data_IF_290295971329
#
_entry.id   IF_290295971329
#
_cell.length_a   1.000
_cell.length_b   1.000
_cell.length_c   1.000
_cell.angle_alpha   90.00
_cell.angle_beta   90.00
_cell.angle_gamma   90.00
#
_symmetry.space_group_name_H-M   'P 1'
#
loop_
_entity.id
_entity.type
_entity.pdbx_description
1 polymer ?
#
# COMPACT_ATOMS: atom_id res chain seq x y z
N UNK A 1 -26.34 55.76 9.03
CA UNK A 1 -25.39 55.57 9.83
C UNK A 1 -24.09 54.59 8.74
N UNK A 2 -23.52 54.64 7.67
CA UNK A 2 -22.45 53.78 7.19
C UNK A 2 -21.54 52.88 7.59
N UNK A 3 -21.87 51.72 8.32
CA UNK A 3 -21.21 50.76 8.99
C UNK A 3 -19.99 50.58 8.20
N UNK A 4 -18.94 51.38 8.05
CA UNK A 4 -17.26 51.29 7.94
C UNK A 4 -16.71 50.03 8.75
N UNK A 5 -17.07 48.67 8.29
CA UNK A 5 -16.21 47.91 8.65
C UNK A 5 -15.07 47.75 8.53
N UNK A 6 -14.22 47.73 9.42
CA UNK A 6 -13.08 47.95 9.46
C UNK A 6 -12.05 46.83 8.47
N UNK A 7 -11.17 47.40 7.71
CA UNK A 7 -10.74 46.55 6.84
C UNK A 7 -9.76 44.90 7.54
N UNK A 8 -9.18 45.59 8.95
CA UNK A 8 -8.89 44.48 9.60
C UNK A 8 -9.25 43.26 9.73
N UNK A 9 -10.78 43.46 10.04
CA UNK A 9 -12.10 42.57 10.38
C UNK A 9 -11.71 41.81 9.37
N UNK A 10 -12.29 42.03 7.83
CA UNK A 10 -12.39 41.55 6.44
C UNK A 10 -11.04 40.55 6.23
N UNK A 11 -9.87 41.37 6.51
CA UNK A 11 -8.59 40.73 6.11
C UNK A 11 -8.53 38.97 7.44
N UNK A 12 -8.63 39.47 8.74
CA UNK A 12 -9.04 38.28 9.68
C UNK A 12 -9.87 37.27 9.01
N UNK A 13 -11.01 37.33 8.43
CA UNK A 13 -12.10 36.53 8.16
C UNK A 13 -11.70 35.63 6.81
N UNK A 14 -11.04 36.70 6.22
CA UNK A 14 -10.36 35.72 5.04
C UNK A 14 -8.83 35.01 5.53
N UNK A 15 -8.31 35.47 6.02
CA UNK A 15 -7.11 34.56 6.51
C UNK A 15 -7.71 33.22 7.40
N UNK A 16 -8.77 33.28 7.71
CA UNK A 16 -9.55 32.23 8.58
C UNK A 16 -10.11 31.22 7.74
N UNK A 17 -10.64 32.07 6.61
CA UNK A 17 -11.42 30.93 5.78
C UNK A 17 -10.55 30.37 4.59
N UNK A 18 -9.55 31.17 4.55
CA UNK A 18 -7.90 30.28 3.74
C UNK A 18 -7.23 29.57 4.61
N UNK A 19 -7.08 29.63 5.67
CA UNK A 19 -6.35 28.58 6.48
C UNK A 19 -7.23 27.20 6.48
N UNK A 20 -8.85 26.92 7.19
CA UNK A 20 -9.60 25.58 6.95
C UNK A 20 -9.61 25.10 5.94
N UNK A 21 -9.95 25.77 4.46
CA UNK A 21 -9.83 25.81 3.09
C UNK A 21 -8.45 25.41 2.67
N UNK A 22 -7.51 25.36 3.14
CA UNK A 22 -6.05 24.53 2.86
C UNK A 22 -5.62 23.18 4.54
N UNK A 23 -6.39 23.31 5.04
CA UNK A 23 -6.91 22.02 6.54
C UNK A 23 -7.20 21.16 5.39
N UNK A 24 -8.42 21.48 4.76
CA UNK A 24 -9.32 20.48 4.43
C UNK A 24 -9.22 19.88 3.26
N UNK A 25 -8.05 20.77 2.12
CA UNK A 25 -7.47 20.27 1.30
C UNK A 25 -6.07 19.47 1.41
N UNK A 26 -5.44 19.73 2.03
CA UNK A 26 -4.52 18.56 3.09
C UNK A 26 -4.82 17.28 3.40
N UNK A 27 -5.80 17.29 3.97
CA UNK A 27 -6.67 16.09 4.57
C UNK A 27 -6.98 15.25 3.48
N UNK A 28 -7.90 16.34 2.44
CA UNK A 28 -8.03 15.20 1.11
C UNK A 28 -6.70 14.38 0.25
N UNK A 29 -5.77 15.59 0.04
CA UNK A 29 -4.47 15.03 -0.27
C UNK A 29 -3.68 14.06 0.08
N UNK A 30 -4.24 13.86 1.85
CA UNK A 30 -3.72 12.46 2.30
C UNK A 30 -4.72 11.02 2.02
N UNK A 31 -5.70 11.82 2.64
CA UNK A 31 -6.82 10.67 2.09
C UNK A 31 -6.51 9.82 0.65
N UNK A 32 -6.51 10.74 -0.59
CA UNK A 32 -6.18 9.98 -1.39
C UNK A 32 -5.10 9.41 -1.95
N UNK A 33 -4.20 10.05 -1.43
CA UNK A 33 -2.58 9.14 -0.97
C UNK A 33 -2.50 7.84 -0.52
N UNK A 34 -3.43 7.86 0.84
CA UNK A 34 -3.57 6.70 1.74
C UNK A 34 -4.58 5.71 0.97
N UNK A 35 -5.72 6.01 0.29
CA UNK A 35 -6.72 5.71 -0.51
C UNK A 35 -5.81 5.11 -1.51
N UNK A 36 -4.99 5.79 -2.05
CA UNK A 36 -4.29 4.91 -3.48
C UNK A 36 -3.82 3.79 -2.76
N UNK A 37 -2.43 4.36 -2.17
CA UNK A 37 -1.81 3.08 -0.92
C UNK A 37 -2.73 1.52 -1.14
N UNK A 38 -3.98 2.06 -0.71
CA UNK A 38 -5.11 0.48 -0.36
C UNK A 38 -5.73 0.21 -1.64
N UNK A 39 -5.82 1.26 -2.48
CA UNK A 39 -6.73 0.59 -3.68
C UNK A 39 -5.79 0.43 -4.87
N UNK A 40 -4.68 1.17 -5.40
CA UNK A 40 -4.35 1.34 -6.67
C UNK A 40 -4.01 -0.03 -7.46
N UNK A 41 -3.76 -1.44 -6.63
CA UNK A 41 -3.68 -2.63 -7.14
C UNK A 41 -3.97 -3.52 -7.15
N UNK A 42 -5.42 -3.18 -6.46
CA UNK A 42 -6.48 -4.65 -5.78
C UNK A 42 -6.21 -6.10 -6.65
N UNK A 43 -6.85 -5.60 -8.09
CA UNK A 43 -6.51 -6.69 -9.19
C UNK A 43 -5.45 -7.19 -9.72
N UNK A 44 -4.51 -6.70 -9.78
CA UNK A 44 -2.98 -6.97 -10.42
C UNK A 44 -2.18 -7.85 -9.03
N UNK A 45 -2.84 -7.32 -8.10
CA UNK A 45 -2.03 -8.00 -6.67
C UNK A 45 -2.82 -9.65 -6.44
N UNK A 46 -4.24 -9.18 -6.44
CA UNK A 46 -4.97 -10.22 -6.79
C UNK A 46 -4.33 -11.65 -7.82
N UNK A 47 -4.24 -11.26 -8.67
CA UNK A 47 -4.12 -11.94 -10.11
C UNK A 47 -2.33 -12.48 -9.41
N UNK A 48 -1.64 -11.40 -9.07
CA UNK A 48 -0.26 -11.86 -8.33
C UNK A 48 -0.49 -12.89 -7.62
N UNK A 49 -1.28 -12.61 -5.88
CA UNK A 49 -1.14 -13.72 -5.22
C UNK A 49 -1.59 -15.29 -6.03
N UNK A 50 -2.77 -15.16 -6.85
CA UNK A 50 -3.65 -16.70 -7.48
C UNK A 50 -2.26 -16.85 -8.05
N UNK A 51 -1.56 -16.36 -8.88
CA UNK A 51 -0.61 -17.04 -9.72
C UNK A 51 0.54 -17.41 -8.67
N UNK A 52 0.91 -16.78 -7.73
CA UNK A 52 1.85 -17.28 -6.48
C UNK A 52 1.23 -19.12 -5.70
N UNK A 53 -0.15 -19.06 -5.25
CA UNK A 53 -0.54 -19.75 -4.65
C UNK A 53 -0.63 -21.27 -5.69
N UNK A 54 -1.12 -20.27 -6.70
CA UNK A 54 -1.63 -21.80 -7.80
C UNK A 54 0.08 -22.46 -8.67
N UNK A 55 1.05 -21.43 -8.04
CA UNK A 55 1.92 -21.47 -9.44
C UNK A 55 1.94 -21.47 -10.24
N UNK A 56 1.28 -20.67 -11.35
CA UNK A 56 0.90 -20.51 -12.36
C UNK A 56 1.29 -19.24 -12.91
N UNK A 57 2.45 -19.63 -14.06
CA UNK A 57 3.32 -18.37 -14.70
C UNK A 57 2.92 -17.69 -15.60
N UNK A 58 1.66 -18.39 -16.10
CA UNK A 58 0.80 -17.67 -17.38
C UNK A 58 -0.04 -16.76 -16.89
N UNK A 59 -0.47 -16.60 -15.48
CA UNK A 59 -1.22 -15.57 -14.82
C UNK A 59 -0.48 -14.77 -14.74
N UNK A 60 0.76 -15.08 -14.28
CA UNK A 60 2.45 -13.60 -14.12
C UNK A 60 2.19 -13.08 -15.46
N UNK A 61 1.96 -13.45 -16.49
CA UNK A 61 1.75 -12.74 -18.23
C UNK A 61 0.84 -11.54 -18.26
N UNK A 62 -0.33 -11.60 -17.61
CA UNK A 62 -1.32 -10.66 -17.64
C UNK A 62 -0.79 -9.89 -16.86
N UNK A 63 0.00 -9.51 -15.87
CA UNK A 63 0.52 -8.52 -15.14
C UNK A 63 1.29 -7.49 -15.71
N UNK A 64 2.11 -6.51 -15.20
CA UNK A 64 2.36 -5.76 -15.65
C UNK A 64 4.19 -4.99 -14.86
N UNK A 65 5.07 -4.98 -15.56
CA UNK A 65 6.39 -4.03 -15.21
C UNK A 65 6.89 -4.97 -13.92
N UNK A 66 7.23 -4.81 -12.90
CA UNK A 66 8.56 -5.47 -11.94
C UNK A 66 6.72 -6.21 -11.04
N UNK A 67 5.85 -6.42 -11.15
CA UNK A 67 4.87 -7.40 -10.35
C UNK A 67 5.27 -8.72 -11.49
N UNK A 68 4.99 -8.61 -13.09
CA UNK A 68 5.20 -9.62 -13.79
C UNK A 68 6.30 -10.23 -13.70
N UNK A 69 7.66 -9.53 -13.32
CA UNK A 69 8.98 -10.21 -12.95
C UNK A 69 9.12 -10.73 -11.86
N UNK A 70 8.36 -9.79 -10.84
CA UNK A 70 8.47 -10.76 -9.54
C UNK A 70 7.86 -12.30 -9.50
N UNK A 71 6.34 -11.71 -10.24
CA UNK A 71 5.62 -13.40 -9.91
C UNK A 71 6.44 -14.64 -10.65
N UNK A 72 7.01 -14.53 -11.78
CA UNK A 72 7.98 -15.46 -12.16
C UNK A 72 8.78 -15.56 -10.89
N UNK A 73 9.66 -14.61 -10.91
CA UNK A 73 11.37 -15.15 -9.82
C UNK A 73 10.33 -15.78 -8.89
N UNK A 74 9.54 -15.67 -8.41
CA UNK A 74 9.10 -16.19 -7.12
C UNK A 74 8.68 -17.49 -7.10
N UNK A 75 7.31 -17.80 -8.24
CA UNK A 75 7.15 -19.13 -8.57
C UNK A 75 8.40 -20.05 -8.95
N UNK A 76 9.23 -19.41 -9.61
CA UNK A 76 10.84 -20.38 -10.11
C UNK A 76 11.72 -20.38 -9.15
N UNK A 77 11.78 -19.72 -8.12
CA UNK A 77 12.79 -19.64 -7.27
C UNK A 77 14.12 -19.07 -7.46
N UNK A 78 13.97 -18.31 -8.38
CA UNK A 78 14.98 -17.94 -9.73
C UNK A 78 15.30 -16.38 -9.41
N UNK A 79 16.08 -16.09 -8.48
CA UNK A 79 16.56 -14.46 -8.64
C UNK A 79 16.78 -13.98 -10.35
N UNK A 80 18.12 -14.30 -10.66
CA UNK A 80 17.84 -13.79 -11.92
C UNK A 80 16.49 -13.16 -12.63
N UNK A 81 14.92 -13.88 -12.43
CA UNK A 81 13.83 -12.51 -12.81
C UNK A 81 13.93 -11.74 -12.04
N UNK A 82 14.71 -11.32 -10.94
CA UNK A 82 14.54 -9.80 -10.14
C UNK A 82 15.30 -8.99 -10.93
N UNK A 83 14.80 -7.62 -11.04
CA UNK A 83 16.05 -6.62 -11.24
C UNK A 83 16.84 -6.52 -9.94
N UNK A 84 18.13 -6.04 -10.81
CA UNK A 84 19.47 -5.86 -9.78
C UNK A 84 19.25 -4.94 -8.54
N UNK A 85 18.25 -3.99 -8.94
CA UNK A 85 18.03 -3.07 -7.35
C UNK A 85 16.78 -3.30 -6.65
N UNK A 86 16.25 -4.42 -7.19
CA UNK A 86 15.56 -5.54 -6.30
C UNK A 86 15.66 -6.21 -5.24
N UNK A 87 16.43 -5.37 -3.93
CA UNK A 87 17.19 -6.30 -3.01
C UNK A 87 15.51 -7.63 -2.14
N UNK A 88 14.42 -7.15 -2.39
CA UNK A 88 13.19 -7.45 -1.78
C UNK A 88 13.30 -8.66 -2.08
N UNK A 89 13.07 -8.89 -3.94
CA UNK A 89 12.84 -9.40 -4.78
C UNK A 89 14.03 -11.15 -4.82
N UNK A 90 15.17 -10.55 -4.89
CA UNK A 90 16.48 -10.89 -4.84
C UNK A 90 16.31 -12.16 -3.62
N UNK A 91 15.93 -11.08 -2.09
CA UNK A 91 15.66 -12.05 -0.75
C UNK A 91 14.62 -12.87 -0.64
N UNK A 92 13.48 -12.78 -0.95
CA UNK A 92 12.66 -13.90 -1.00
C UNK A 92 12.65 -14.93 -2.13
N UNK A 93 13.19 -15.13 -3.32
CA UNK A 93 14.14 -15.86 -4.15
C UNK A 93 14.93 -16.61 -3.47
N UNK A 94 16.16 -16.12 -2.70
CA UNK A 94 17.01 -16.77 -2.26
C UNK A 94 16.91 -17.22 -0.94
N UNK A 95 16.03 -16.43 -0.15
CA UNK A 95 15.89 -16.48 1.49
C UNK A 95 16.64 -16.23 1.89
N UNK A 96 17.04 -15.15 1.52
CA UNK A 96 18.35 -14.21 2.29
C UNK A 96 17.71 -13.09 3.06
N UNK A 97 17.75 -13.16 4.52
CA UNK A 97 17.11 -12.16 5.08
C UNK A 97 17.56 -10.65 5.01
N UNK A 98 19.17 -11.13 4.99
CA UNK A 98 20.16 -9.92 5.00
C UNK A 98 19.82 -8.73 4.14
N UNK A 99 19.18 -8.96 3.13
CA UNK A 99 19.00 -8.25 1.80
C UNK A 99 17.58 -7.91 2.02
N UNK A 100 16.70 -8.09 2.92
CA UNK A 100 15.36 -7.78 3.70
C UNK A 100 15.38 -6.10 3.93
N UNK A 101 14.53 -5.27 3.50
CA UNK A 101 15.23 -4.04 3.59
C UNK A 101 13.52 -3.62 4.53
N UNK A 102 12.27 -4.14 4.61
CA UNK A 102 11.30 -4.31 5.06
C UNK A 102 10.60 -5.30 6.23
N UNK A 103 9.80 -5.20 6.97
CA UNK A 103 8.96 -6.06 7.59
C UNK A 103 8.50 -7.29 6.68
N UNK A 104 7.56 -6.63 5.60
CA UNK A 104 7.09 -7.66 4.38
C UNK A 104 8.11 -8.88 3.73
N UNK A 105 9.10 -8.56 3.45
CA UNK A 105 10.12 -9.47 3.27
C UNK A 105 10.55 -10.29 4.24
N UNK A 106 10.88 -10.09 5.46
CA UNK A 106 11.54 -10.67 6.52
C UNK A 106 10.10 -11.95 6.91
N UNK A 107 9.16 -11.08 7.45
CA UNK A 107 7.72 -12.14 7.37
C UNK A 107 7.74 -13.38 6.02
N UNK A 108 7.60 -12.51 5.35
CA UNK A 108 7.43 -13.79 3.74
C UNK A 108 8.63 -14.60 3.87
N UNK A 109 9.76 -14.12 4.07
CA UNK A 109 10.92 -15.33 3.96
C UNK A 109 10.85 -16.36 4.92
N UNK A 110 10.11 -15.81 6.15
CA UNK A 110 10.03 -16.81 7.87
C UNK A 110 9.05 -17.28 7.68
N UNK A 111 7.81 -16.88 6.86
CA UNK A 111 6.68 -17.46 6.43
C UNK A 111 5.87 -17.33 8.04
N UNK A 112 6.20 -16.08 8.32
CA UNK A 112 5.67 -15.98 9.88
C UNK A 112 4.97 -14.32 9.91
N UNK A 113 3.27 -15.03 9.96
CA UNK A 113 2.57 -13.61 9.69
C UNK A 113 2.44 -13.15 11.49
N UNK A 114 3.14 -13.39 12.10
CA UNK A 114 3.29 -12.82 13.41
C UNK A 114 4.16 -11.26 13.40
N UNK A 115 5.29 -11.36 12.79
CA UNK A 115 6.10 -9.85 12.20
C UNK A 115 5.31 -9.00 11.50
N UNK A 116 3.99 -9.69 11.02
CA UNK A 116 3.21 -8.30 10.22
C UNK A 116 2.37 -7.29 11.07
N UNK A 117 2.11 -7.50 12.62
CA UNK A 117 1.89 -6.62 13.50
C UNK A 117 2.90 -5.47 13.27
N UNK A 118 4.18 -4.80 12.84
CA UNK A 118 4.88 -4.48 13.05
C UNK A 118 4.68 -3.83 11.16
N UNK A 119 4.20 -4.52 10.34
CA UNK A 119 4.12 -3.68 8.82
C UNK A 119 3.43 -2.38 8.87
N UNK A 120 3.51 -1.53 8.22
CA UNK A 120 2.04 -0.35 7.46
C UNK A 120 0.74 -0.62 7.25
N UNK A 121 0.62 -1.96 6.37
CA UNK A 121 -0.27 -2.56 6.64
C UNK A 121 -0.03 -3.99 6.86
N UNK A 122 -0.79 -4.45 8.04
CA UNK A 122 -0.55 -5.98 8.78
C UNK A 122 -1.41 -6.61 8.07
N UNK A 123 -2.28 -6.53 7.56
CA UNK A 123 -3.40 -7.53 7.00
C UNK A 123 -3.20 -8.02 5.63
N UNK A 124 -2.50 -6.71 5.02
CA UNK A 124 -2.18 -7.41 3.65
C UNK A 124 -1.09 -8.14 3.81
N UNK A 125 -0.24 -7.68 4.71
CA UNK A 125 1.15 -8.68 4.98
C UNK A 125 1.38 -10.03 5.25
N UNK A 126 -0.23 -10.46 6.30
CA UNK A 126 -0.61 -11.26 6.42
C UNK A 126 -0.85 -12.13 5.15
N UNK A 127 -1.94 -11.77 4.37
CA UNK A 127 -2.12 -12.21 3.08
C UNK A 127 -1.36 -12.90 2.49
N UNK A 128 0.02 -11.86 1.88
CA UNK A 128 1.02 -12.03 1.40
C UNK A 128 1.97 -13.29 1.95
N UNK A 129 2.13 -13.50 3.13
CA UNK A 129 2.95 -14.62 3.80
C UNK A 129 2.03 -15.30 3.48
N UNK A 130 0.62 -15.66 3.97
CA UNK A 130 -0.12 -16.77 3.63
C UNK A 130 -0.54 -17.46 2.76
N UNK A 131 -0.16 -16.41 1.62
CA UNK A 131 -0.89 -16.29 0.29
C UNK A 131 -2.45 -16.80 0.09
N UNK A 132 -3.40 -15.86 1.11
CA UNK A 132 -4.52 -16.23 1.50
C UNK A 132 -5.10 -15.38 0.27
N UNK A 133 -5.28 -14.90 -1.32
CA UNK A 133 -5.85 -14.32 -1.86
C UNK A 133 -7.05 -14.10 -2.22
N UNK A 134 -8.09 -14.90 -1.61
CA UNK A 134 -9.61 -14.75 -2.06
C UNK A 134 -10.12 -13.66 -0.18
N UNK A 135 -9.00 -13.30 0.55
CA UNK A 135 -9.15 -12.42 1.71
C UNK A 135 -8.78 -10.96 1.16
N UNK A 136 -8.14 -10.56 -0.34
CA UNK A 136 -7.49 -9.20 -0.44
C UNK A 136 -8.51 -8.56 -0.51
N UNK A 137 -10.08 -8.65 -0.83
CA UNK A 137 -11.42 -7.63 -1.13
C UNK A 137 -11.60 -7.13 0.13
N UNK A 138 -11.72 -8.37 1.19
CA UNK A 138 -11.87 -7.78 2.55
C UNK A 138 -10.56 -6.88 3.68
N UNK A 139 -9.45 -7.28 3.16
CA UNK A 139 -8.57 -6.63 3.97
C UNK A 139 -8.30 -4.89 2.98
N UNK A 140 -8.66 -4.60 1.57
CA UNK A 140 -9.01 -3.44 1.14
C UNK A 140 -9.82 -2.89 1.74
N UNK A 141 -11.15 -3.84 1.93
CA UNK A 141 -12.66 -2.67 2.57
C UNK A 141 -11.69 -2.36 4.10
N UNK A 142 -11.03 -3.41 5.03
CA UNK A 142 -10.19 -2.78 6.17
C UNK A 142 -9.57 -1.50 6.10
N UNK A 143 -8.73 -1.52 4.73
CA UNK A 143 -8.04 -0.48 4.71
C UNK A 143 -8.45 0.93 4.26
N UNK A 144 -9.14 0.87 3.55
CA UNK A 144 -10.17 1.77 3.34
C UNK A 144 -11.04 2.61 4.24
N UNK A 145 -11.34 1.73 5.57
CA UNK A 145 -12.17 2.32 6.74
C UNK A 145 -10.89 2.89 7.54
N UNK A 146 -9.73 2.31 7.33
CA UNK A 146 -8.78 2.74 8.26
C UNK A 146 -8.27 4.06 8.11
N UNK A 147 -8.47 4.32 6.63
CA UNK A 147 -7.52 5.45 5.71
C UNK A 147 -8.78 6.90 6.10
N UNK A 148 -10.20 6.27 6.27
CA UNK A 148 -11.02 6.98 6.31
C UNK A 148 -11.04 7.62 8.10
N UNK A 149 -10.54 6.48 9.12
CA UNK A 149 -10.79 7.15 10.41
C UNK A 149 -9.78 8.03 10.12
N UNK A 150 -8.38 7.86 9.86
CA UNK A 150 -7.32 8.80 10.47
C UNK A 150 -7.43 9.63 9.82
N UNK A 151 -7.86 10.54 9.07
CA UNK A 151 -7.95 11.63 7.93
C UNK A 151 -9.56 12.43 8.27
N UNK A 152 -10.37 11.57 8.92
CA UNK A 152 -11.73 12.63 9.20
C UNK A 152 -12.04 12.70 10.06
N UNK A 153 -10.91 11.52 11.37
CA UNK A 153 -11.11 12.15 12.59
C UNK A 153 -12.90 11.34 13.35
N UNK A 154 -13.06 10.32 12.29
CA UNK A 154 -14.60 9.80 12.83
C UNK A 154 -13.47 8.26 13.73
#
# INVERSE_FOLDING_TARGET
MKHKIPIAILLISLAIAGTILWQNYSKKSRLDMTVQECLSASDERKEFLRALNEKNTEICDSLQGLLKSRCKAYINKDSSGCSPADSECIAITTKDESLCATVYCKAWILEDPSLCSQAPNPSFCKIMVTHSWQEIDSANKECLEHAKSQVLGE
#
